data_IF_136910748076
#
_entry.id   IF_136910748076
#
_cell.length_a   1.000
_cell.length_b   1.000
_cell.length_c   1.000
_cell.angle_alpha   90.00
_cell.angle_beta   90.00
_cell.angle_gamma   90.00
#
_symmetry.space_group_name_H-M   'P 1'
#
loop_
_entity.id
_entity.type
_entity.pdbx_description
1 polymer ?
#
# COMPACT_ATOMS: atom_id res chain seq x y z
N UNK A 1 47.00 54.60 22.03
CA UNK A 1 47.25 53.84 20.90
C UNK A 1 46.09 53.15 20.50
N UNK A 2 45.84 53.73 19.18
CA UNK A 2 45.72 53.08 18.09
C UNK A 2 44.16 51.78 17.84
N UNK A 3 43.01 52.43 17.03
CA UNK A 3 42.51 51.43 16.11
C UNK A 3 43.02 50.38 15.45
N UNK A 4 42.11 49.15 16.00
CA UNK A 4 42.20 48.42 14.77
C UNK A 4 40.53 47.57 14.37
N UNK A 5 40.05 48.38 14.10
CA UNK A 5 38.62 47.57 12.98
C UNK A 5 39.52 46.43 12.22
N UNK A 6 39.08 45.37 12.47
CA UNK A 6 39.22 44.15 12.09
C UNK A 6 38.06 43.62 11.53
N UNK A 7 37.66 43.70 10.30
CA UNK A 7 36.52 43.14 9.56
C UNK A 7 36.37 41.75 9.74
N UNK A 8 35.46 40.95 10.34
CA UNK A 8 34.99 39.46 10.13
C UNK A 8 33.42 39.91 8.95
N UNK A 9 33.42 40.18 8.21
CA UNK A 9 32.93 39.65 6.53
C UNK A 9 33.33 38.90 5.91
N UNK A 10 32.55 38.01 5.48
CA UNK A 10 32.24 36.49 4.91
C UNK A 10 33.00 35.47 5.60
N UNK A 11 31.68 34.24 5.85
CA UNK A 11 31.36 33.58 4.50
C UNK A 11 30.10 33.23 4.98
N UNK A 12 29.15 34.30 4.90
CA UNK A 12 27.45 33.97 3.73
C UNK A 12 27.51 32.96 2.84
N UNK A 13 27.87 31.57 2.39
CA UNK A 13 27.43 30.98 1.18
C UNK A 13 27.51 29.68 1.62
N UNK A 14 26.20 29.14 1.15
CA UNK A 14 25.18 28.13 0.77
C UNK A 14 25.55 27.42 1.70
N UNK A 15 24.15 26.89 2.49
CA UNK A 15 23.40 25.71 2.93
C UNK A 15 22.07 26.23 2.35
N UNK A 16 22.13 26.55 1.00
CA UNK A 16 20.81 26.32 0.13
C UNK A 16 21.42 24.62 -0.56
N UNK A 17 20.60 23.92 0.86
CA UNK A 17 20.07 22.91 0.92
C UNK A 17 18.73 23.14 0.16
N UNK A 18 19.00 23.09 -1.22
CA UNK A 18 17.55 23.10 -2.04
C UNK A 18 16.66 21.82 -1.48
N UNK A 19 16.23 22.10 -0.46
CA UNK A 19 14.54 21.30 -0.48
C UNK A 19 14.30 21.26 -2.10
N UNK A 20 14.70 20.77 -3.39
CA UNK A 20 14.26 20.21 -4.01
C UNK A 20 12.65 19.72 -3.93
N UNK A 21 11.57 20.80 -3.69
CA UNK A 21 10.16 20.75 -3.63
C UNK A 21 10.16 19.45 -4.44
N UNK A 22 9.64 18.84 -4.22
CA UNK A 22 9.02 17.34 -4.56
C UNK A 22 7.90 17.79 -6.02
N UNK A 23 8.50 18.15 -7.42
CA UNK A 23 7.70 18.66 -8.31
C UNK A 23 6.80 17.62 -7.93
N UNK A 24 5.18 18.37 -7.98
CA UNK A 24 3.96 17.07 -8.29
C UNK A 24 4.02 16.37 -9.33
N UNK A 25 4.79 15.09 -9.32
CA UNK A 25 5.26 14.34 -10.47
C UNK A 25 3.71 13.71 -10.74
N UNK A 26 2.87 14.04 -11.33
CA UNK A 26 1.89 13.07 -11.88
C UNK A 26 2.00 11.63 -12.00
N UNK A 27 1.77 10.42 -11.52
CA UNK A 27 2.44 9.35 -11.32
C UNK A 27 1.11 8.68 -12.37
N UNK A 28 1.94 8.22 -13.58
CA UNK A 28 1.31 8.05 -14.84
C UNK A 28 0.47 6.94 -14.16
N UNK A 29 -1.14 6.90 -14.45
CA UNK A 29 -2.15 6.06 -13.97
C UNK A 29 -2.76 5.85 -15.13
N UNK A 30 -3.20 4.52 -15.13
CA UNK A 30 -4.78 4.38 -16.20
C UNK A 30 -6.05 3.98 -15.23
N UNK A 31 -6.60 4.81 -16.04
CA UNK A 31 -7.75 5.20 -15.26
C UNK A 31 -8.73 4.19 -15.96
N UNK A 32 -9.69 2.82 -15.59
CA UNK A 32 -10.63 2.12 -16.19
C UNK A 32 -11.87 3.12 -16.10
N UNK A 33 -12.03 2.62 -17.82
CA UNK A 33 -13.49 3.11 -18.33
C UNK A 33 -14.57 2.67 -17.44
N UNK A 34 -15.68 3.53 -17.93
CA UNK A 34 -16.76 3.19 -16.67
C UNK A 34 -17.33 1.76 -17.42
N UNK A 35 -17.59 1.58 -18.36
CA UNK A 35 -17.99 -0.15 -18.72
C UNK A 35 -17.30 -0.92 -19.02
N UNK A 36 -16.17 -0.78 -18.15
CA UNK A 36 -15.10 -1.99 -18.36
C UNK A 36 -14.41 -2.03 -16.75
N UNK A 37 -14.87 -1.05 -16.10
CA UNK A 37 -15.51 -1.74 -14.50
C UNK A 37 -15.38 -3.03 -14.31
N UNK A 38 -16.78 -3.82 -14.42
CA UNK A 38 -16.85 -5.05 -14.29
C UNK A 38 -16.28 -6.06 -14.65
N UNK A 39 -15.90 -5.95 -16.38
CA UNK A 39 -14.45 -7.11 -16.63
C UNK A 39 -13.65 -7.08 -15.72
N UNK A 40 -13.09 -5.81 -15.31
CA UNK A 40 -11.86 -5.81 -14.92
C UNK A 40 -11.66 -6.45 -13.46
N UNK A 41 -12.86 -6.13 -12.84
CA UNK A 41 -12.95 -6.60 -10.86
C UNK A 41 -13.05 -8.02 -11.44
N UNK A 42 -13.78 -8.65 -12.38
CA UNK A 42 -14.19 -10.14 -12.42
C UNK A 42 -12.75 -10.67 -12.54
N UNK A 43 -11.85 -9.82 -13.40
CA UNK A 43 -10.65 -10.56 -13.95
C UNK A 43 -9.73 -10.50 -12.69
N UNK A 44 -9.79 -9.05 -12.00
CA UNK A 44 -9.14 -9.11 -10.86
C UNK A 44 -9.42 -9.97 -9.71
N UNK A 45 -10.46 -10.52 -9.31
CA UNK A 45 -10.93 -11.52 -8.40
C UNK A 45 -10.46 -12.82 -8.75
N UNK A 46 -10.33 -13.06 -10.17
CA UNK A 46 -9.51 -14.60 -10.55
C UNK A 46 -7.74 -14.01 -10.28
N UNK A 47 -7.44 -13.32 -10.56
CA UNK A 47 -6.40 -12.74 -10.48
C UNK A 47 -5.65 -13.11 -8.97
N UNK A 48 -6.82 -12.59 -8.03
CA UNK A 48 -6.63 -12.44 -6.52
C UNK A 48 -6.15 -13.87 -6.06
N UNK A 49 -7.21 -14.45 -6.24
CA UNK A 49 -7.80 -16.17 -6.09
C UNK A 49 -6.58 -16.99 -6.42
N UNK A 50 -5.91 -16.42 -7.76
CA UNK A 50 -5.08 -17.35 -8.46
C UNK A 50 -3.56 -17.27 -7.68
N UNK A 51 -3.11 -16.05 -7.02
CA UNK A 51 -1.95 -15.86 -6.25
C UNK A 51 -2.00 -16.28 -5.28
N UNK A 52 -3.42 -16.29 -4.32
CA UNK A 52 -3.20 -16.71 -3.50
C UNK A 52 -3.11 -18.13 -3.10
N UNK A 53 -3.30 -19.03 -4.25
CA UNK A 53 -2.85 -20.81 -4.45
C UNK A 53 -1.17 -20.80 -4.36
N UNK A 54 -1.21 -19.46 -5.24
CA UNK A 54 0.46 -19.48 -5.30
C UNK A 54 1.36 -19.20 -3.88
N UNK A 55 1.06 -18.70 -2.89
CA UNK A 55 1.49 -18.30 -2.13
C UNK A 55 1.76 -19.34 -1.40
N UNK A 56 3.20 -19.51 -0.80
CA UNK A 56 3.85 -20.00 -0.03
C UNK A 56 4.33 -19.98 1.02
N UNK A 57 3.83 -20.47 2.52
CA UNK A 57 4.31 -20.18 3.71
C UNK A 57 6.08 -20.27 3.72
N UNK A 58 6.53 -21.57 3.42
CA UNK A 58 8.07 -21.18 3.06
C UNK A 58 8.41 -19.89 2.81
N UNK A 59 8.03 -19.33 2.03
CA UNK A 59 8.63 -17.60 1.43
C UNK A 59 8.33 -16.80 2.55
N UNK A 60 7.83 -16.99 3.91
CA UNK A 60 7.53 -16.30 4.92
C UNK A 60 9.26 -15.63 5.71
N UNK A 61 9.50 -14.72 5.64
CA UNK A 61 10.69 -14.52 6.37
C UNK A 61 10.23 -13.56 7.78
N UNK A 62 10.31 -13.89 9.23
CA UNK A 62 10.24 -13.20 10.15
C UNK A 62 11.58 -12.76 10.44
N UNK A 63 11.28 -10.92 11.05
CA UNK A 63 12.13 -10.14 11.51
C UNK A 63 11.80 -9.45 12.03
N UNK A 64 12.36 -8.80 13.35
CA UNK A 64 12.28 -8.28 14.37
C UNK A 64 10.25 -7.93 14.77
N UNK A 65 9.89 -9.16 15.07
CA UNK A 65 8.42 -9.52 15.39
C UNK A 65 7.98 -9.03 14.05
N UNK A 66 7.75 -9.23 12.66
CA UNK A 66 7.44 -8.24 11.40
C UNK A 66 7.28 -9.79 10.69
N UNK A 67 6.69 -9.90 9.50
CA UNK A 67 6.33 -11.47 9.13
C UNK A 67 6.74 -10.45 7.31
N UNK A 68 7.02 -10.83 6.53
CA UNK A 68 7.26 -10.58 5.30
C UNK A 68 7.65 -11.81 3.93
N UNK A 69 6.76 -11.76 2.88
CA UNK A 69 7.30 -12.52 1.61
C UNK A 69 8.98 -12.01 1.28
N UNK A 70 9.52 -13.12 1.03
CA UNK A 70 10.93 -13.46 0.16
C UNK A 70 10.24 -12.60 -1.24
N UNK A 71 9.07 -13.26 -1.73
CA UNK A 71 8.87 -13.29 -2.81
C UNK A 71 7.39 -12.29 -3.12
N UNK A 72 7.28 -11.58 -4.00
CA UNK A 72 6.33 -10.54 -4.09
C UNK A 72 5.12 -11.64 -5.09
N UNK A 73 3.68 -11.38 -4.24
CA UNK A 73 2.23 -12.26 -4.42
C UNK A 73 1.12 -11.44 -5.53
N UNK A 74 1.02 -10.43 -5.00
CA UNK A 74 -0.05 -9.81 -4.81
C UNK A 74 0.64 -8.08 -5.27
N UNK A 75 -0.66 -7.37 -6.14
CA UNK A 75 -0.42 -5.89 -5.89
C UNK A 75 -0.98 -5.03 -4.99
N UNK A 76 -0.58 -4.06 -4.64
CA UNK A 76 -1.51 -3.46 -3.42
C UNK A 76 -2.36 -2.99 -4.04
N UNK A 77 -3.41 -3.06 -3.00
CA UNK A 77 -4.97 -2.90 -3.55
C UNK A 77 -5.44 -1.86 -2.49
N UNK A 78 -5.95 -0.72 -2.32
CA UNK A 78 -6.32 0.85 -1.81
C UNK A 78 -7.44 0.86 -2.02
N UNK A 79 -8.87 0.88 -1.18
CA UNK A 79 -10.06 1.36 -1.46
C UNK A 79 -9.99 2.29 -0.29
N UNK A 80 -11.13 3.73 -1.38
CA UNK A 80 -10.72 4.67 -0.93
C UNK A 80 -9.93 5.18 -0.20
N UNK A 81 -8.47 5.18 -1.04
CA UNK A 81 -7.21 5.66 -0.20
C UNK A 81 -7.31 5.53 1.35
N UNK A 82 -8.35 4.44 1.89
CA UNK A 82 -8.26 4.43 3.59
C UNK A 82 -7.56 3.36 4.00
N UNK A 83 -8.25 1.96 3.08
CA UNK A 83 -7.90 0.60 3.95
C UNK A 83 -7.15 0.22 2.66
N UNK A 84 -5.90 -0.49 2.77
CA UNK A 84 -5.16 -1.28 2.17
C UNK A 84 -5.12 -2.59 2.45
N UNK A 85 -4.88 -3.09 1.20
CA UNK A 85 -4.73 -4.47 1.23
C UNK A 85 -3.43 -5.24 0.51
N UNK A 86 -2.92 -5.98 0.82
CA UNK A 86 -1.78 -6.81 0.55
C UNK A 86 -1.67 -7.84 1.14
N UNK A 87 -2.00 -8.77 0.02
CA UNK A 87 -2.41 -10.50 0.03
C UNK A 87 -1.16 -11.35 -0.08
N UNK A 88 0.18 -10.71 0.12
CA UNK A 88 1.39 -11.33 -0.17
C UNK A 88 1.14 -12.83 1.41
N UNK A 89 0.38 -12.51 2.60
CA UNK A 89 0.62 -13.36 3.49
C UNK A 89 -1.17 -13.44 3.62
N UNK A 90 -1.57 -14.67 3.32
CA UNK A 90 -3.01 -15.24 3.30
C UNK A 90 -3.73 -16.37 4.06
N UNK A 91 -4.63 -16.26 4.23
CA UNK A 91 -5.58 -17.52 5.02
C UNK A 91 -6.67 -17.59 3.36
N UNK A 92 -6.91 -18.69 2.96
CA UNK A 92 -7.59 -18.49 1.99
C UNK A 92 -9.22 -17.95 1.81
N UNK A 93 -10.15 -18.06 2.86
CA UNK A 93 -10.95 -17.72 3.40
C UNK A 93 -11.05 -15.87 3.51
N UNK A 94 -10.04 -15.44 4.34
CA UNK A 94 -9.96 -13.85 3.99
C UNK A 94 -9.80 -13.66 2.79
N UNK A 95 -9.35 -14.48 1.24
CA UNK A 95 -9.05 -13.73 0.41
C UNK A 95 -10.62 -13.77 -0.52
N UNK A 96 -11.27 -14.75 -0.04
CA UNK A 96 -12.64 -15.18 -0.53
C UNK A 96 -13.87 -13.96 -0.48
N UNK A 97 -13.37 -13.56 1.30
CA UNK A 97 -14.34 -12.63 1.73
C UNK A 97 -13.97 -11.07 1.03
N UNK A 98 -12.66 -11.17 1.19
CA UNK A 98 -12.43 -9.74 -0.04
C UNK A 98 -12.89 -9.60 -1.39
N UNK A 99 -12.50 -10.94 -1.81
CA UNK A 99 -13.44 -11.06 -3.23
C UNK A 99 -14.69 -10.79 -3.39
N UNK A 100 -15.27 -11.08 -2.68
CA UNK A 100 -17.18 -11.31 -2.65
C UNK A 100 -17.37 -9.93 -2.14
N UNK A 101 -17.16 -9.52 -1.13
CA UNK A 101 -17.22 -8.57 -0.04
C UNK A 101 -16.91 -6.72 -0.92
N UNK A 102 -15.57 -6.78 -0.64
CA UNK A 102 -15.24 -5.61 -1.70
C UNK A 102 -14.91 -5.49 -3.13
N UNK A 103 -14.36 -6.55 -3.89
CA UNK A 103 -14.51 -6.18 -4.83
C UNK A 103 -15.76 -6.83 -5.91
N UNK A 104 -16.76 -6.08 -5.38
CA UNK A 104 -18.08 -6.01 -6.05
C UNK A 104 -18.22 -4.83 -7.33
N UNK A 105 -18.04 -4.99 -8.69
CA UNK A 105 -18.26 -4.14 -9.28
C UNK A 105 -19.30 -2.88 -9.51
N UNK A 106 -20.28 -3.44 -9.11
CA UNK A 106 -21.52 -2.74 -8.89
C UNK A 106 -21.44 -1.26 -7.71
N UNK A 107 -20.27 -1.67 -6.87
CA UNK A 107 -19.93 -0.78 -6.17
C UNK A 107 -19.00 0.02 -6.27
N UNK A 108 -18.20 0.23 -6.97
CA UNK A 108 -17.11 0.44 -7.80
C UNK A 108 -17.53 1.89 -8.44
N UNK A 109 -16.70 3.56 -8.06
CA UNK A 109 -17.16 4.46 -8.45
C UNK A 109 -16.11 4.55 -9.85
N UNK A 110 -14.78 4.33 -9.39
CA UNK A 110 -13.32 4.67 -10.25
C UNK A 110 -12.24 3.50 -10.06
N UNK A 111 -11.85 3.16 -10.71
CA UNK A 111 -10.06 2.65 -10.91
C UNK A 111 -9.40 2.97 -11.35
N UNK A 112 -8.30 3.46 -10.35
CA UNK A 112 -6.76 3.74 -11.20
C UNK A 112 -5.89 2.82 -10.35
N UNK A 113 -4.84 2.42 -12.29
CA UNK A 113 -3.86 1.04 -12.18
C UNK A 113 -2.80 1.84 -12.15
N UNK A 114 -1.72 2.02 -11.30
CA UNK A 114 -0.47 2.01 -11.16
C UNK A 114 0.26 0.73 -11.79
N UNK A 115 0.85 0.53 -13.14
CA UNK A 115 1.99 -0.09 -12.90
C UNK A 115 3.35 -0.27 -12.32
N UNK A 116 3.66 -1.57 -11.93
CA UNK A 116 5.17 -1.66 -11.09
C UNK A 116 6.42 -0.43 -11.26
N UNK A 117 6.67 -0.17 -12.63
CA UNK A 117 7.55 1.15 -13.05
C UNK A 117 7.18 2.43 -12.48
N UNK A 118 6.28 2.82 -11.75
CA UNK A 118 5.44 3.92 -11.57
C UNK A 118 5.20 4.16 -10.39
N UNK A 119 5.24 2.99 -9.51
CA UNK A 119 5.07 2.90 -8.01
C UNK A 119 5.72 3.42 -7.02
N UNK A 120 7.17 3.06 -7.19
CA UNK A 120 8.46 3.52 -6.28
C UNK A 120 8.60 4.87 -5.62
N UNK A 121 7.55 5.77 -5.58
CA UNK A 121 6.87 7.13 -5.30
C UNK A 121 6.45 6.98 -4.62
N UNK A 122 5.46 6.51 -4.04
CA UNK A 122 4.45 6.81 -3.22
C UNK A 122 3.60 5.27 -2.25
N UNK A 123 4.14 3.94 -3.20
CA UNK A 123 3.78 2.78 -2.04
C UNK A 123 4.56 2.22 -1.30
N UNK A 124 6.41 2.48 -1.75
CA UNK A 124 7.01 2.41 -1.21
C UNK A 124 7.24 0.76 -1.62
N UNK A 125 8.13 -0.29 -0.76
CA UNK A 125 8.28 -1.91 -0.80
C UNK A 125 7.00 -2.63 -0.86
N UNK A 126 5.58 -1.92 -0.44
CA UNK A 126 4.51 -2.86 -0.44
C UNK A 126 3.73 -2.78 -1.79
N UNK A 127 3.93 -1.97 -3.09
CA UNK A 127 3.18 -1.76 -4.09
C UNK A 127 4.07 -2.57 -5.46
N UNK A 128 5.46 -2.76 -5.19
CA UNK A 128 6.27 -3.53 -5.49
C UNK A 128 6.03 -4.33 -7.41
N UNK A 129 4.72 -4.62 -7.28
CA UNK A 129 4.07 -5.32 -8.04
C UNK A 129 2.94 -4.72 -9.11
N UNK A 130 2.51 -3.39 -8.46
CA UNK A 130 1.71 -2.49 -8.89
C UNK A 130 0.72 -2.14 -7.70
N UNK A 131 0.10 -0.98 -8.36
CA UNK A 131 -1.28 -0.94 -7.22
C UNK A 131 -2.39 -0.70 -8.39
N UNK A 132 -3.39 -0.84 -7.68
CA UNK A 132 -4.81 -0.49 -8.21
C UNK A 132 -5.61 0.11 -6.84
N UNK A 133 -6.21 1.38 -7.52
CA UNK A 133 -6.82 2.33 -6.24
C UNK A 133 -7.96 2.10 -6.99
N UNK A 134 -9.33 1.72 -5.67
CA UNK A 134 -10.34 1.66 -6.10
C UNK A 134 -11.27 2.38 -5.10
N UNK A 135 -11.95 3.32 -5.72
CA UNK A 135 -12.75 4.17 -5.39
C UNK A 135 -14.13 3.86 -5.24
N UNK A 136 -15.14 3.71 -4.00
CA UNK A 136 -16.17 3.06 -4.46
C UNK A 136 -17.35 4.35 -4.49
N UNK A 137 -18.33 3.94 -4.98
CA UNK A 137 -19.72 5.22 -5.08
C UNK A 137 -19.77 5.36 -3.34
N UNK A 138 -20.68 6.49 -3.38
CA UNK A 138 -20.83 7.39 -2.20
C UNK A 138 -21.75 6.39 -1.70
N UNK A 139 -22.36 6.39 0.10
CA UNK A 139 -23.30 5.58 0.52
C UNK A 139 -23.26 4.11 0.56
N UNK A 140 -22.29 3.41 -0.43
CA UNK A 140 -22.05 2.24 -0.47
C UNK A 140 -21.49 1.87 0.74
N UNK A 141 -22.13 0.73 1.81
CA UNK A 141 -21.86 0.31 2.95
C UNK A 141 -21.10 -0.74 3.00
N UNK A 142 -19.55 -0.89 2.85
CA UNK A 142 -18.79 -1.88 3.16
C UNK A 142 -17.96 -2.32 4.59
N UNK A 143 -18.69 -3.36 4.99
CA UNK A 143 -17.27 -3.83 6.29
C UNK A 143 -15.96 -3.47 5.81
N UNK A 144 -15.60 -3.06 6.32
CA UNK A 144 -13.54 -3.01 5.92
C UNK A 144 -12.94 -3.69 7.25
N UNK A 145 -13.41 -4.61 8.08
CA UNK A 145 -12.87 -5.46 8.65
C UNK A 145 -12.79 -7.22 8.14
N UNK A 146 -13.90 -7.64 7.37
CA UNK A 146 -13.30 -8.48 6.58
C UNK A 146 -12.30 -8.59 5.58
N UNK A 147 -12.08 -9.70 5.02
CA UNK A 147 -11.10 -10.03 3.68
C UNK A 147 -9.36 -9.52 5.00
N UNK A 148 -9.03 -9.01 5.88
CA UNK A 148 -7.93 -8.37 6.27
C UNK A 148 -7.56 -6.93 6.15
N UNK A 149 -8.31 -6.15 5.96
CA UNK A 149 -7.91 -4.88 5.29
C UNK A 149 -7.06 -4.39 6.71
N UNK A 150 -6.21 -3.40 6.21
CA UNK A 150 -5.28 -2.82 7.10
C UNK A 150 -5.65 -1.08 7.16
N UNK A 151 -6.43 -0.56 8.10
CA UNK A 151 -6.40 0.75 7.96
C UNK A 151 -5.44 1.74 8.09
N UNK A 152 -5.37 2.70 7.27
CA UNK A 152 -3.81 3.31 7.32
C UNK A 152 -3.94 4.44 8.42
N UNK A 153 -4.76 4.99 8.75
CA UNK A 153 -4.70 6.17 10.06
C UNK A 153 -5.45 5.86 11.33
N UNK A 154 -4.55 6.14 12.48
CA UNK A 154 -4.58 6.38 13.45
C UNK A 154 -4.95 5.34 14.60
N UNK A 155 -4.71 5.32 16.05
CA UNK A 155 -4.38 4.02 16.74
C UNK A 155 -5.61 3.13 17.69
N UNK A 156 -6.76 3.67 16.94
CA UNK A 156 -7.39 2.59 17.20
C UNK A 156 -8.95 2.26 16.28
N UNK A 157 -8.93 1.77 15.31
CA UNK A 157 -10.30 0.68 14.85
C UNK A 157 -9.52 -0.39 13.93
N UNK A 158 -11.06 -1.15 14.59
CA UNK A 158 -11.31 -2.62 13.95
C UNK A 158 -10.44 -2.80 12.30
N UNK A 159 -10.00 -3.20 12.51
CA UNK A 159 -9.05 -4.14 10.66
C UNK A 159 -8.50 -5.45 11.40
N UNK A 160 -9.00 -6.36 10.01
CA UNK A 160 -8.60 -7.55 10.08
C UNK A 160 -7.02 -7.65 9.88
N UNK A 161 -6.00 -8.23 10.91
CA UNK A 161 -4.56 -8.40 10.22
C UNK A 161 -3.95 -9.66 9.39
N UNK A 162 -3.53 -9.92 8.58
CA UNK A 162 -3.20 -10.83 7.55
C UNK A 162 -1.76 -10.84 8.02
N UNK A 163 -1.14 -9.70 8.77
CA UNK A 163 0.21 -9.78 8.86
C UNK A 163 0.87 -9.88 10.23
N UNK A 164 0.06 -10.51 11.26
CA UNK A 164 0.57 -10.53 12.28
C UNK A 164 0.82 -12.24 12.76
N UNK A 165 1.39 -12.97 11.92
CA UNK A 165 1.75 -13.99 12.23
C UNK A 165 3.19 -13.95 13.28
N UNK A 166 3.00 -14.27 14.14
CA UNK A 166 4.22 -14.59 15.03
C UNK A 166 4.12 -16.00 15.01
N UNK A 167 5.65 -16.51 14.88
CA UNK A 167 5.87 -17.99 15.49
C UNK A 167 6.04 -17.84 17.14
N UNK A 168 5.36 -18.95 17.59
CA UNK A 168 5.44 -19.21 19.33
C UNK A 168 7.02 -19.01 19.43
N UNK A 169 7.11 -18.43 20.15
CA UNK A 169 8.46 -18.00 21.04
C UNK A 169 9.26 -17.13 20.52
N UNK A 170 8.80 -16.61 19.57
CA UNK A 170 9.37 -15.21 18.92
C UNK A 170 9.81 -13.91 19.49
N UNK A 171 10.94 -13.63 20.44
CA UNK A 171 11.35 -12.36 21.08
C UNK A 171 11.10 -11.23 20.15
N UNK A 172 9.69 -10.10 20.25
CA UNK A 172 9.54 -8.85 20.21
C UNK A 172 10.23 -8.40 19.97
N UNK A 173 11.30 -7.71 19.54
CA UNK A 173 12.51 -6.17 19.47
C UNK A 173 11.25 -5.40 19.13
N UNK A 174 10.89 -4.07 20.10
CA UNK A 174 9.90 -3.11 19.88
C UNK A 174 11.43 -2.25 19.54
N UNK A 175 11.12 -1.33 18.64
CA UNK A 175 12.26 -0.16 18.10
C UNK A 175 11.16 0.98 18.02
#
# INVERSE_FOLDING_TARGET
MKNTVLVFFTILLNSNLGFTQLENSIIPSKSIEEGNIRPFIDSLKQKVLSDTIQFNRKDLIHINGRTKNRNHYSMLITVNMKYSYRLDIVEGHLVNEFANEILKGENIKSINYIKKEHVPILGGFMAKGGWILINLKPKVKVDFAVGGLKYHKGKKRKGGNNFLQRKKGELMIRT
#
